data_IF_310839435868
#
_entry.id   IF_310839435868
#
_cell.length_a   1.000
_cell.length_b   1.000
_cell.length_c   1.000
_cell.angle_alpha   90.00
_cell.angle_beta   90.00
_cell.angle_gamma   90.00
#
_symmetry.space_group_name_H-M   'P 1'
#
loop_
_entity.id
_entity.type
_entity.pdbx_description
1 polymer ?
#
# COMPACT_ATOMS: atom_id res chain seq x y z
N UNK A 1 -12.71 -53.57 -47.27
CA UNK A 1 -11.30 -52.60 -47.29
C UNK A 1 -11.75 -51.73 -48.03
N UNK A 2 -12.27 -50.54 -47.17
CA UNK A 2 -11.54 -49.33 -47.23
C UNK A 2 -11.54 -48.22 -46.72
N UNK A 3 -10.55 -48.22 -45.59
CA UNK A 3 -10.33 -47.22 -44.71
C UNK A 3 -9.87 -45.61 -45.21
N UNK A 4 -10.60 -44.48 -44.16
CA UNK A 4 -10.07 -43.12 -44.45
C UNK A 4 -10.45 -42.43 -43.39
N UNK A 5 -9.88 -42.71 -42.14
CA UNK A 5 -9.70 -41.69 -41.32
C UNK A 5 -9.07 -40.20 -41.74
N UNK A 6 -9.98 -39.35 -41.22
CA UNK A 6 -9.30 -38.10 -41.41
C UNK A 6 -9.58 -37.05 -40.07
N UNK A 7 -8.91 -37.59 -39.25
CA UNK A 7 -8.41 -36.94 -37.21
C UNK A 7 -7.91 -35.21 -37.71
N UNK A 8 -8.84 -34.33 -38.04
CA UNK A 8 -8.70 -32.74 -37.50
C UNK A 8 -8.01 -33.13 -36.23
N UNK A 9 -7.19 -32.82 -36.23
CA UNK A 9 -6.20 -32.21 -34.85
C UNK A 9 -6.33 -30.50 -34.82
N UNK A 10 -7.57 -30.03 -34.27
CA UNK A 10 -7.12 -28.64 -33.89
C UNK A 10 -6.86 -28.71 -33.11
N UNK A 11 -5.48 -28.45 -33.14
CA UNK A 11 -4.15 -27.10 -32.16
C UNK A 11 -5.15 -26.01 -31.63
N UNK A 12 -6.25 -26.18 -30.17
CA UNK A 12 -6.12 -24.88 -29.86
C UNK A 12 -4.79 -24.68 -28.79
N UNK A 13 -4.21 -23.52 -29.23
CA UNK A 13 -3.20 -22.72 -28.64
C UNK A 13 -3.65 -21.76 -27.37
N UNK A 14 -4.00 -22.19 -26.85
CA UNK A 14 -4.49 -20.97 -25.38
C UNK A 14 -3.24 -20.09 -25.00
N UNK A 15 -3.34 -19.43 -25.87
CA UNK A 15 -3.03 -17.92 -24.95
C UNK A 15 -3.61 -17.95 -23.81
N UNK A 16 -2.70 -18.26 -22.75
CA UNK A 16 -2.52 -17.82 -20.90
C UNK A 16 -2.37 -16.48 -21.08
N UNK A 17 -3.14 -15.21 -21.44
CA UNK A 17 -3.06 -14.09 -21.06
C UNK A 17 -2.64 -13.88 -19.44
N UNK A 18 -1.51 -13.32 -19.29
CA UNK A 18 -1.15 -12.69 -17.97
C UNK A 18 -1.80 -11.17 -18.14
N UNK A 19 -3.07 -11.59 -17.06
CA UNK A 19 -3.96 -10.31 -16.71
C UNK A 19 -2.99 -9.70 -15.40
N UNK A 20 -2.60 -8.81 -16.13
CA UNK A 20 -1.72 -7.39 -15.36
C UNK A 20 -3.04 -7.11 -14.60
N UNK A 21 -3.49 -6.86 -13.26
CA UNK A 21 -4.27 -6.22 -13.05
C UNK A 21 -4.20 -4.75 -13.15
N UNK A 22 -5.31 -4.41 -13.66
CA UNK A 22 -4.73 -2.80 -14.47
C UNK A 22 -5.34 -1.82 -13.39
N UNK A 23 -4.07 -1.01 -12.83
CA UNK A 23 -4.87 -0.26 -11.51
C UNK A 23 -5.88 1.03 -12.31
N UNK A 24 -6.57 1.09 -11.32
CA UNK A 24 -7.92 2.12 -11.36
C UNK A 24 -6.82 3.10 -10.64
N UNK A 25 -7.96 4.53 -11.40
CA UNK A 25 -7.77 5.84 -10.71
C UNK A 25 -7.74 5.76 -9.16
N UNK A 26 -8.92 5.46 -8.92
CA UNK A 26 -9.29 5.10 -7.33
C UNK A 26 -8.20 3.93 -6.39
N UNK A 27 -7.44 3.12 -6.96
CA UNK A 27 -5.84 2.51 -6.08
C UNK A 27 -5.38 3.87 -5.85
N UNK A 28 -5.04 3.53 -4.54
CA UNK A 28 -3.89 4.07 -3.52
C UNK A 28 -2.63 2.70 -3.69
N UNK A 29 -1.63 3.18 -5.06
CA UNK A 29 -0.76 2.38 -5.07
C UNK A 29 0.73 3.24 -5.38
N UNK A 30 1.76 2.87 -5.03
CA UNK A 30 3.03 4.07 -5.29
C UNK A 30 4.01 2.76 -5.74
N UNK A 31 5.05 3.01 -6.56
CA UNK A 31 5.79 2.41 -6.72
C UNK A 31 5.98 0.96 -6.91
N UNK A 32 4.59 0.55 -8.20
CA UNK A 32 4.28 -1.10 -7.76
C UNK A 32 3.58 -1.37 -6.93
N UNK A 33 4.15 -0.86 -5.66
CA UNK A 33 2.85 -1.04 -4.66
C UNK A 33 1.28 -0.89 -4.20
N UNK A 34 0.53 -2.02 -3.94
CA UNK A 34 -0.82 -1.76 -4.21
C UNK A 34 -1.72 -1.41 -1.99
N UNK A 35 -2.05 -0.31 -1.79
CA UNK A 35 -2.00 -0.22 -0.62
C UNK A 35 -3.78 -0.86 -0.22
N UNK A 36 -4.62 -0.01 -1.40
CA UNK A 36 -5.95 -0.07 -0.89
C UNK A 36 -6.61 0.42 -2.19
N UNK A 37 -7.98 0.03 -2.50
CA UNK A 37 -8.59 0.74 -3.00
C UNK A 37 -9.96 1.85 -2.69
N UNK A 38 -10.41 3.01 -3.06
CA UNK A 38 -11.51 3.25 -2.56
C UNK A 38 -12.87 2.76 -3.34
N UNK A 39 -13.80 3.17 -2.82
CA UNK A 39 -15.35 2.22 -3.97
C UNK A 39 -16.19 3.09 -3.68
N UNK A 40 -16.41 3.87 -2.84
CA UNK A 40 -17.27 5.06 -2.62
C UNK A 40 -17.02 6.44 -2.23
N UNK A 41 -17.86 7.11 -2.56
CA UNK A 41 -17.51 8.86 -2.20
C UNK A 41 -17.87 8.95 -0.54
N UNK A 42 -16.74 9.80 0.10
CA UNK A 42 -16.57 10.11 1.33
C UNK A 42 -16.25 12.02 1.53
N UNK A 43 -16.90 12.37 2.60
CA UNK A 43 -16.16 13.92 2.97
C UNK A 43 -16.44 14.64 1.46
N UNK A 44 -17.54 14.49 1.13
CA UNK A 44 -17.40 15.27 -0.77
C UNK A 44 -16.51 15.20 -1.86
N UNK A 45 -16.11 13.93 -1.50
CA UNK A 45 -14.85 13.49 -2.47
C UNK A 45 -15.35 12.29 -3.19
N UNK A 46 -14.95 12.25 -4.65
CA UNK A 46 -15.11 10.84 -5.53
C UNK A 46 -13.90 9.76 -4.84
N UNK A 47 -14.52 8.68 -5.12
CA UNK A 47 -13.20 7.84 -4.68
C UNK A 47 -11.95 8.15 -4.93
N UNK A 48 -11.85 8.41 -6.41
CA UNK A 48 -10.63 8.73 -7.52
C UNK A 48 -9.56 10.05 -6.65
N UNK A 49 -10.57 11.15 -6.23
CA UNK A 49 -10.61 12.41 -5.79
C UNK A 49 -10.01 11.87 -4.28
N UNK A 50 -10.66 10.99 -3.64
CA UNK A 50 -10.37 10.42 -2.21
C UNK A 50 -8.56 9.67 -1.96
N UNK A 51 -8.44 8.85 -3.31
CA UNK A 51 -7.16 8.41 -3.82
C UNK A 51 -6.06 9.63 -4.02
N UNK A 52 -6.06 10.77 -4.75
CA UNK A 52 -5.48 11.87 -5.12
C UNK A 52 -4.89 12.70 -3.16
N UNK A 53 -5.64 12.74 -2.51
CA UNK A 53 -5.45 13.25 -1.49
C UNK A 53 -4.55 12.58 -0.50
N UNK A 54 -4.78 10.91 -0.65
CA UNK A 54 -4.11 9.68 0.12
C UNK A 54 -2.97 9.74 -0.74
N UNK A 55 -2.17 10.11 -1.81
CA UNK A 55 -1.10 10.13 -2.59
C UNK A 55 -0.34 11.28 -2.46
N UNK A 56 -1.14 12.47 -2.10
CA UNK A 56 -0.52 13.56 -1.55
C UNK A 56 0.04 13.58 0.12
N UNK A 57 -0.34 12.76 0.68
CA UNK A 57 -0.47 12.21 2.09
C UNK A 57 1.07 11.36 2.04
N UNK A 58 1.06 10.73 0.94
CA UNK A 58 2.42 9.44 0.77
C UNK A 58 3.50 10.52 0.65
N UNK A 59 3.59 11.93 0.08
CA UNK A 59 4.72 12.99 -0.13
C UNK A 59 5.02 13.28 0.99
N UNK A 60 3.98 13.57 2.16
CA UNK A 60 4.44 14.27 4.00
C UNK A 60 4.70 13.15 4.48
N UNK A 61 4.51 11.63 4.22
CA UNK A 61 5.32 10.56 4.85
C UNK A 61 6.67 10.48 4.75
N UNK A 62 6.88 10.22 3.10
CA UNK A 62 7.63 10.35 2.54
C UNK A 62 9.25 11.51 3.28
N UNK A 63 8.85 13.05 3.61
CA UNK A 63 9.56 13.94 3.85
C UNK A 63 9.75 13.53 5.12
N UNK A 64 8.99 13.65 5.64
CA UNK A 64 8.53 13.48 7.57
C UNK A 64 9.96 11.65 7.50
N UNK A 65 10.07 10.85 7.31
CA UNK A 65 10.88 9.87 7.19
C UNK A 65 12.39 9.99 6.79
N UNK A 66 12.24 10.73 6.14
CA UNK A 66 13.66 11.54 5.35
C UNK A 66 14.54 11.98 6.69
N UNK A 67 13.26 13.56 7.00
CA UNK A 67 13.74 14.06 8.28
C UNK A 67 14.53 13.30 9.72
N UNK A 68 14.03 12.48 9.93
CA UNK A 68 14.01 11.60 10.83
C UNK A 68 14.94 10.57 11.02
N UNK A 69 15.14 10.05 10.12
CA UNK A 69 16.18 8.66 9.13
C UNK A 69 15.43 7.60 10.23
N UNK A 70 14.03 7.68 10.29
CA UNK A 70 13.34 6.24 11.00
C UNK A 70 12.55 5.71 9.86
N UNK A 71 12.50 4.43 10.94
CA UNK A 71 11.08 3.78 9.99
C UNK A 71 10.29 3.88 10.16
N UNK A 72 9.11 3.99 8.54
CA UNK A 72 7.66 3.89 8.86
C UNK A 72 7.11 3.36 10.07
N UNK A 73 6.37 4.26 10.90
CA UNK A 73 5.47 3.28 11.94
C UNK A 73 3.75 3.53 11.49
N UNK A 74 3.15 2.81 11.33
CA UNK A 74 1.66 2.70 10.98
C UNK A 74 0.85 2.19 11.80
N UNK A 75 -0.08 3.07 12.42
CA UNK A 75 -1.27 2.87 13.57
C UNK A 75 -2.42 3.01 12.86
N UNK A 76 -3.30 2.41 13.53
CA UNK A 76 -4.94 2.02 13.50
C UNK A 76 -5.30 2.77 14.72
N UNK A 77 -6.33 3.88 14.60
CA UNK A 77 -6.74 4.43 15.29
C UNK A 77 -8.59 4.43 15.39
N UNK A 78 -9.26 3.76 16.53
CA UNK A 78 -10.58 3.33 16.44
C UNK A 78 -11.46 4.70 16.84
N UNK A 79 -12.18 5.19 16.24
CA UNK A 79 -13.32 5.91 17.01
C UNK A 79 -14.43 5.61 16.72
N UNK A 80 -15.90 5.90 17.63
CA UNK A 80 -17.10 5.57 17.70
C UNK A 80 -17.60 5.75 15.65
N UNK A 81 -17.55 4.28 15.97
CA UNK A 81 -18.37 4.53 14.38
C UNK A 81 -16.94 4.56 12.89
N UNK A 82 -16.23 4.81 13.00
CA UNK A 82 -15.08 5.22 11.76
C UNK A 82 -13.41 4.71 12.46
N UNK A 83 -12.52 5.03 11.81
CA UNK A 83 -11.33 4.68 12.17
C UNK A 83 -10.49 5.24 10.92
N UNK A 84 -8.97 5.94 11.91
CA UNK A 84 -7.70 6.55 11.23
C UNK A 84 -6.37 5.42 11.07
N UNK A 85 -6.06 5.50 9.67
CA UNK A 85 -4.45 4.90 9.81
C UNK A 85 -4.16 6.41 9.70
N UNK A 86 -2.39 5.94 10.64
CA UNK A 86 -1.99 7.35 10.72
C UNK A 86 -0.44 6.41 10.34
N UNK A 87 0.32 7.30 9.62
CA UNK A 87 1.19 7.15 9.09
C UNK A 87 2.75 7.97 9.45
N UNK A 88 3.59 7.85 10.52
CA UNK A 88 4.83 8.50 10.85
C UNK A 88 4.08 9.98 11.56
N UNK A 89 3.13 9.94 11.97
CA UNK A 89 2.46 11.41 12.54
C UNK A 89 1.66 11.86 11.34
N UNK A 90 1.46 11.51 10.17
CA UNK A 90 0.75 12.04 9.40
C UNK A 90 -1.03 11.19 9.21
N UNK A 91 -2.22 11.92 9.25
CA UNK A 91 -2.93 11.05 8.82
C UNK A 91 -3.05 10.89 7.90
N UNK A 92 -2.90 9.49 7.64
CA UNK A 92 -3.20 8.95 6.13
C UNK A 92 -4.57 8.91 5.58
N UNK A 93 -5.21 7.86 6.01
CA UNK A 93 -6.70 7.98 5.38
C UNK A 93 -7.24 7.50 7.21
N UNK A 94 -8.80 8.12 6.38
CA UNK A 94 -10.17 7.84 7.68
C UNK A 94 -11.07 6.96 6.62
N UNK A 95 -11.04 5.87 7.07
CA UNK A 95 -12.18 4.44 6.95
C UNK A 95 -13.45 4.87 7.87
N UNK A 96 -14.60 5.15 6.68
CA UNK A 96 -15.86 5.13 7.54
C UNK A 96 -16.90 4.02 7.16
N UNK A 97 -18.30 3.85 7.58
CA UNK A 97 -18.83 3.23 7.80
C UNK A 97 -18.99 2.56 6.43
N UNK A 98 -19.24 3.37 5.25
CA UNK A 98 -19.71 3.51 3.86
C UNK A 98 -18.40 2.60 2.87
N UNK A 99 -17.36 3.03 3.47
CA UNK A 99 -16.28 1.98 2.85
C UNK A 99 -16.13 0.51 3.60
N UNK A 100 -16.79 0.21 4.88
CA UNK A 100 -17.06 -1.05 5.29
C UNK A 100 -17.89 -2.07 4.53
N UNK A 101 -18.98 -1.27 4.24
CA UNK A 101 -20.56 -1.57 3.35
C UNK A 101 -20.08 -2.09 1.93
N UNK A 102 -19.42 -0.86 1.63
CA UNK A 102 -18.50 -1.12 -0.03
C UNK A 102 -17.58 -2.33 -0.13
N UNK A 103 -17.11 -2.87 0.85
CA UNK A 103 -15.85 -3.69 0.92
C UNK A 103 -16.59 -5.29 1.80
N UNK A 104 -18.17 -5.55 1.70
CA UNK A 104 -19.19 -6.21 2.71
C UNK A 104 -18.02 -6.72 4.23
N UNK A 105 -17.77 -5.36 4.72
CA UNK A 105 -16.97 -5.64 6.12
C UNK A 105 -17.36 -4.73 7.28
N UNK A 106 -16.88 -4.49 8.58
CA UNK A 106 -16.78 -3.78 9.36
C UNK A 106 -15.85 -2.61 9.28
N UNK A 107 -15.93 -1.86 9.41
CA UNK A 107 -14.96 -0.58 9.80
C UNK A 107 -13.43 -0.66 10.53
N UNK A 108 -13.88 -1.80 11.32
CA UNK A 108 -12.69 -2.54 12.41
C UNK A 108 -11.88 -3.06 11.62
N UNK A 109 -12.13 -4.28 10.74
CA UNK A 109 -11.66 -5.03 9.87
C UNK A 109 -11.15 -4.42 8.91
N UNK A 110 -11.88 -3.73 7.96
CA UNK A 110 -11.07 -2.71 6.80
C UNK A 110 -10.09 -1.68 7.21
N UNK A 111 -10.29 -0.86 8.64
CA UNK A 111 -8.87 -0.48 8.69
C UNK A 111 -7.73 -1.21 9.23
N UNK A 112 -8.30 -2.16 9.90
CA UNK A 112 -6.93 -3.57 9.94
C UNK A 112 -6.45 -3.43 8.83
N UNK A 113 -6.92 -4.12 7.79
CA UNK A 113 -6.59 -4.66 6.36
C UNK A 113 -5.79 -3.60 5.87
N UNK A 114 -6.71 -2.45 5.61
CA UNK A 114 -5.55 -1.27 5.11
C UNK A 114 -4.11 -0.81 5.77
N UNK A 115 -4.59 -0.77 7.02
CA UNK A 115 -3.59 -0.96 7.75
C UNK A 115 -2.15 -1.49 7.86
N UNK A 116 -2.58 -3.05 7.27
CA UNK A 116 -1.31 -3.95 7.33
C UNK A 116 -0.98 -3.70 5.78
N UNK A 117 -1.87 -3.61 4.93
CA UNK A 117 -1.47 -3.57 3.47
C UNK A 117 -0.58 -1.95 3.10
N UNK A 118 -0.69 -0.99 4.09
CA UNK A 118 -0.04 0.42 4.67
C UNK A 118 1.51 -0.10 5.18
N UNK A 119 1.68 -0.97 5.79
CA UNK A 119 2.96 -1.09 6.64
C UNK A 119 3.64 -2.19 5.46
N UNK A 120 2.88 -3.46 4.82
CA UNK A 120 3.33 -4.02 4.06
C UNK A 120 3.92 -3.27 2.92
N UNK A 121 3.17 -2.13 2.17
CA UNK A 121 3.47 -1.17 1.09
C UNK A 121 4.90 -0.87 1.51
N UNK A 122 4.71 -0.22 2.65
CA UNK A 122 5.82 1.03 2.17
C UNK A 122 7.35 0.18 3.03
N UNK A 123 7.22 -0.48 3.33
CA UNK A 123 8.45 -1.91 3.75
C UNK A 123 9.15 -2.05 2.46
N UNK A 124 8.19 -2.37 1.24
CA UNK A 124 9.23 -2.78 0.10
C UNK A 124 9.44 -1.75 -0.72
N UNK A 125 8.69 -0.59 -0.31
CA UNK A 125 9.23 0.88 -1.17
C UNK A 125 10.19 1.23 -0.77
N UNK A 126 10.60 1.60 0.63
CA UNK A 126 11.48 2.18 1.62
C UNK A 126 12.92 1.53 1.66
N UNK A 127 14.05 1.80 1.53
CA UNK A 127 15.60 1.07 1.23
C UNK A 127 15.03 1.26 3.18
N UNK A 128 15.99 -0.17 3.12
CA UNK A 128 16.01 -0.63 4.62
C UNK A 128 17.27 0.57 5.29
N UNK A 129 17.40 1.29 6.42
CA UNK A 129 17.90 2.16 7.41
C UNK A 129 19.15 1.97 7.23
N UNK A 130 20.13 2.23 5.71
CA UNK A 130 21.22 2.18 6.90
C UNK A 130 21.60 2.53 8.20
N UNK A 131 21.57 1.83 9.16
CA UNK A 131 22.20 1.96 10.32
C UNK A 131 23.81 3.04 10.31
N UNK A 132 23.31 4.23 10.40
CA UNK A 132 24.41 4.89 10.30
C UNK A 132 25.31 4.10 11.98
N UNK A 133 26.51 3.55 11.74
CA UNK A 133 27.09 2.98 12.36
C UNK A 133 27.64 4.35 13.88
N UNK A 134 27.43 4.27 15.06
CA UNK A 134 27.97 5.03 15.67
C UNK A 134 29.25 5.40 15.78
N UNK A 135 29.82 6.59 15.29
CA UNK A 135 31.46 6.83 15.39
C UNK A 135 31.55 7.13 16.37
N UNK A 136 30.98 6.81 16.99
CA UNK A 136 31.73 7.07 19.06
C UNK A 136 32.57 6.14 19.37
N UNK A 137 33.34 5.22 18.93
CA UNK A 137 34.24 4.57 19.08
C UNK A 137 35.82 5.58 18.61
N UNK A 138 35.58 6.06 17.34
CA UNK A 138 37.23 6.23 16.63
C UNK A 138 37.24 7.79 17.54
N UNK A 139 36.67 8.29 17.78
CA UNK A 139 37.11 9.63 18.88
C UNK A 139 37.92 9.16 20.01
N UNK A 140 37.51 8.16 20.63
CA UNK A 140 38.40 7.72 22.11
C UNK A 140 39.73 7.50 21.82
N UNK A 141 40.03 7.10 21.05
CA UNK A 141 41.66 6.63 20.45
C UNK A 141 42.54 7.60 19.85
N UNK A 142 42.22 8.98 19.32
CA UNK A 142 42.85 10.23 19.06
C UNK A 142 43.18 10.83 20.38
N UNK A 143 42.16 10.81 21.64
CA UNK A 143 42.67 11.55 22.40
C UNK A 143 44.09 11.03 23.54
N UNK A 144 44.03 9.77 23.41
CA UNK A 144 45.21 8.90 24.25
C UNK A 144 46.42 8.98 24.01
N UNK A 145 47.40 9.95 22.99
CA UNK A 145 48.43 10.25 22.62
C UNK A 145 48.74 11.88 23.35
#
# INVERSE_FOLDING_TARGET
MRLRWLTVMAVVASAVGLSVAQQTPSDVAFAGEFFFRFRVAAGGLSPQARAGVVQERLTQVFTRLYDRGALPTVGVRHHNGWATIWVTGVLFVTVTPDDARANGTTVRHLASQWGRNTARALRTILPTPKVARPLRRALWLAQAR
#
